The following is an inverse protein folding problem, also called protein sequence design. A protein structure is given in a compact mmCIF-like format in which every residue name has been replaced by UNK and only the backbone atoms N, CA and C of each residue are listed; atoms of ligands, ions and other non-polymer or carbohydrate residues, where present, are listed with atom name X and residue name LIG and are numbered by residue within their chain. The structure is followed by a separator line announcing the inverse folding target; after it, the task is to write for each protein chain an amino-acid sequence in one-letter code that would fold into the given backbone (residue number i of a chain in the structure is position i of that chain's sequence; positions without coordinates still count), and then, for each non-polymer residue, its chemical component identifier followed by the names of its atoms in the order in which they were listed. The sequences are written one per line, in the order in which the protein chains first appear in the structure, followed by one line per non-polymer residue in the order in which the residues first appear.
data_IF_989161193273
#
_entry.id   IF_989161193273
#
_cell.length_a   1.000
_cell.length_b   1.000
_cell.length_c   1.000
_cell.angle_alpha   90.00
_cell.angle_beta   90.00
_cell.angle_gamma   90.00
#
_symmetry.space_group_name_H-M   'P 1'
#
loop_
_entity.id
_entity.type
_entity.pdbx_description
1 polymer ?
#
# COMPACT_ATOMS: atom_id res chain seq x y z
N UNK A 1 -9.50 -1.32 23.40
CA UNK A 1 -8.34 -1.77 22.23
C UNK A 1 -8.97 -2.45 21.61
N UNK A 2 -9.17 -1.86 20.39
CA UNK A 2 -10.03 -2.45 19.63
C UNK A 2 -8.99 -3.49 18.73
N UNK A 3 -9.42 -4.56 17.85
CA UNK A 3 -8.46 -5.13 17.80
C UNK A 3 -8.07 -4.95 16.19
N UNK A 4 -6.91 -4.97 15.93
CA UNK A 4 -6.42 -5.09 14.61
C UNK A 4 -7.08 -5.66 13.09
N UNK A 5 -7.61 -4.14 12.38
CA UNK A 5 -8.10 -4.89 11.36
C UNK A 5 -7.33 -5.25 10.27
N UNK A 6 -7.61 -6.47 9.40
CA UNK A 6 -6.98 -7.78 8.80
C UNK A 6 -7.66 -7.41 7.61
N UNK A 7 -7.09 -7.17 6.54
CA UNK A 7 -7.65 -7.19 5.05
C UNK A 7 -7.49 -7.93 4.14
N UNK A 8 -7.77 -8.78 3.58
CA UNK A 8 -7.48 -9.30 2.23
C UNK A 8 -6.95 -8.37 1.05
N UNK A 9 -5.84 -8.35 -0.02
CA UNK A 9 -5.86 -7.74 -0.94
C UNK A 9 -7.13 -7.26 -1.52
N UNK A 10 -8.08 -8.42 -2.16
CA UNK A 10 -9.50 -7.46 -2.58
C UNK A 10 -10.20 -6.06 -1.67
N UNK A 11 -10.14 -6.94 -0.17
CA UNK A 11 -10.77 -5.58 0.86
C UNK A 11 -9.66 -4.82 0.55
N UNK A 12 -8.69 -4.27 0.60
CA UNK A 12 -7.64 -3.11 0.38
C UNK A 12 -7.95 -2.27 -0.91
N UNK A 13 -8.05 -3.09 -2.02
CA UNK A 13 -8.61 -2.45 -3.10
C UNK A 13 -9.73 -2.14 -2.90
N UNK A 14 -11.01 -2.57 -2.44
CA UNK A 14 -12.60 -2.25 -2.42
C UNK A 14 -12.32 -0.44 -1.68
N UNK A 15 -11.31 -0.41 -0.23
CA UNK A 15 -11.40 0.78 0.43
C UNK A 15 -10.57 1.74 -0.55
N UNK A 16 -9.44 1.54 -1.32
CA UNK A 16 -8.41 2.53 -1.60
C UNK A 16 -8.67 2.72 -3.24
N UNK A 17 -9.91 3.65 -4.08
CA UNK A 17 -9.51 4.32 -5.15
C UNK A 17 -8.91 3.62 -6.17
N UNK A 18 -8.95 3.18 -7.52
CA UNK A 18 -7.79 2.96 -8.05
C UNK A 18 -6.36 1.89 -8.16
N UNK A 19 -6.09 1.50 -6.69
CA UNK A 19 -6.00 0.58 -6.27
C UNK A 19 -6.02 -0.59 -6.85
N UNK A 20 -5.36 -1.84 -7.06
CA UNK A 20 -5.38 -2.81 -7.78
C UNK A 20 -4.53 -4.02 -7.37
N UNK A 21 -4.90 -5.42 -6.96
CA UNK A 21 -4.15 -6.34 -6.23
C UNK A 21 -2.89 -7.02 -7.31
N UNK A 22 -2.82 -6.74 -8.55
CA UNK A 22 -1.52 -6.94 -9.31
C UNK A 22 -0.53 -5.34 -8.94
N UNK A 23 -0.89 -4.30 -8.59
CA UNK A 23 -0.34 -3.25 -7.85
C UNK A 23 0.50 -3.65 -7.03
N UNK A 24 -0.25 -4.07 -5.88
CA UNK A 24 -0.05 -4.70 -4.31
C UNK A 24 0.86 -5.59 -4.61
N UNK A 25 0.49 -6.70 -5.64
CA UNK A 25 1.62 -7.73 -6.06
C UNK A 25 3.01 -7.54 -6.63
N UNK A 26 3.12 -6.60 -7.21
CA UNK A 26 4.30 -6.13 -7.83
C UNK A 26 4.80 -5.04 -6.48
N UNK A 27 4.25 -4.15 -6.00
CA UNK A 27 4.54 -3.59 -4.80
C UNK A 27 5.66 -4.25 -3.24
N UNK A 28 5.18 -5.52 -3.22
CA UNK A 28 5.31 -6.53 -2.73
C UNK A 28 6.57 -6.99 -3.08
N UNK A 29 7.17 -7.00 -4.15
CA UNK A 29 8.16 -7.53 -4.58
C UNK A 29 9.45 -6.35 -4.58
N UNK A 30 8.96 -5.23 -4.83
CA UNK A 30 10.19 -4.03 -4.57
C UNK A 30 10.72 -4.61 -2.84
N UNK A 31 11.82 -3.60 -3.13
CA UNK A 31 12.43 -3.59 -1.34
C UNK A 31 11.86 -2.03 -0.89
N UNK A 32 11.55 -1.76 -0.07
CA UNK A 32 10.59 -0.53 0.77
C UNK A 32 8.69 -0.48 0.25
N UNK A 33 8.70 -2.13 -0.27
CA UNK A 33 7.05 -1.99 -0.68
C UNK A 33 6.83 -1.93 0.24
N UNK A 34 5.29 -2.16 0.46
CA UNK A 34 4.10 -1.74 1.32
C UNK A 34 4.31 -2.91 2.66
N UNK A 35 4.16 -2.57 3.79
CA UNK A 35 4.03 -3.84 4.89
C UNK A 35 2.66 -4.77 4.76
N UNK A 36 3.15 -5.35 4.62
CA UNK A 36 2.41 -6.94 4.33
C UNK A 36 2.55 -8.01 5.30
N UNK A 37 1.57 -8.99 5.64
CA UNK A 37 1.87 -10.58 6.52
C UNK A 37 1.91 -11.28 5.51
N UNK A 38 2.75 -12.67 5.88
CA UNK A 38 1.66 -13.90 5.38
C UNK A 38 0.92 -15.12 6.45
N UNK A 39 -0.52 -15.12 6.38
CA UNK A 39 -0.96 -16.01 6.93
C UNK A 39 -0.11 -17.67 6.78
N UNK A 40 -0.49 -18.09 5.68
CA UNK A 40 0.21 -18.97 5.34
C UNK A 40 1.10 -18.55 3.72
N UNK A 41 1.63 -20.32 3.27
CA UNK A 41 2.16 -20.06 1.89
C UNK A 41 1.68 -18.81 0.80
N UNK A 42 0.75 -18.92 0.63
CA UNK A 42 -0.24 -18.35 -0.29
C UNK A 42 -1.24 -17.31 0.10
N UNK A 43 -1.78 -17.14 1.60
CA UNK A 43 -2.40 -16.07 1.76
C UNK A 43 -1.82 -14.72 2.46
N UNK A 44 -1.98 -13.81 2.21
CA UNK A 44 -1.28 -12.20 2.30
C UNK A 44 -1.97 -11.61 2.74
N UNK A 45 -2.35 -10.70 3.82
CA UNK A 45 -2.51 -9.70 4.78
C UNK A 45 -2.17 -8.72 5.07
N UNK A 46 -3.18 -7.54 4.98
CA UNK A 46 -2.93 -6.05 5.32
C UNK A 46 -3.36 -6.37 6.83
N UNK A 47 -2.58 -4.88 7.66
CA UNK A 47 -3.28 -4.26 8.64
C UNK A 47 -4.00 -2.61 8.20
N UNK A 48 -4.59 -2.36 8.60
CA UNK A 48 -5.42 -1.35 7.84
C UNK A 48 -4.21 -0.11 8.69
N UNK A 49 -4.14 0.37 10.10
CA UNK A 49 -3.55 1.12 10.73
C UNK A 49 -2.48 1.23 10.43
N UNK A 50 -1.55 0.50 9.83
CA UNK A 50 -0.27 -0.02 9.29
C UNK A 50 0.40 0.60 7.85
N UNK A 51 -1.03 -0.11 6.84
CA UNK A 51 -0.87 0.35 5.20
C UNK A 51 -1.17 2.13 5.30
N UNK A 52 -1.92 2.97 6.24
CA UNK A 52 -2.47 4.10 6.35
C UNK A 52 -0.96 4.75 6.57
N UNK A 53 -0.46 4.15 7.70
CA UNK A 53 0.86 4.56 8.52
C UNK A 53 2.14 4.77 7.49
N UNK A 54 1.95 3.51 6.52
CA UNK A 54 2.82 3.38 5.41
C UNK A 54 3.04 4.75 4.42
N UNK A 55 1.30 4.89 4.15
CA UNK A 55 1.08 5.87 3.12
C UNK A 55 1.35 7.16 3.66
N UNK A 56 0.98 7.78 4.73
CA UNK A 56 1.64 9.15 5.44
C UNK A 56 3.50 9.16 5.10
N UNK A 57 4.07 8.19 5.32
CA UNK A 57 4.91 8.48 5.64
C UNK A 57 5.72 8.26 4.14
N UNK A 58 5.30 7.49 2.85
CA UNK A 58 5.23 7.46 1.89
C UNK A 58 4.56 8.50 0.89
N UNK A 59 4.47 9.65 1.39
CA UNK A 59 3.72 10.67 0.93
C UNK A 59 4.38 11.43 0.00
N UNK A 60 4.23 11.32 -1.43
CA UNK A 60 5.18 12.24 -2.03
C UNK A 60 4.36 13.70 -2.74
N UNK A 61 5.38 14.94 -2.42
CA UNK A 61 4.63 16.17 -3.21
C UNK A 61 5.55 15.99 -4.01
N UNK A 62 4.93 15.92 -5.92
CA UNK A 62 6.13 16.55 -6.53
C UNK A 62 5.35 17.83 -7.08
N UNK A 63 5.52 19.13 -6.96
CA UNK A 63 5.16 20.17 -7.98
C UNK A 63 5.95 19.95 -9.34
N UNK A 64 5.29 19.71 -9.99
CA UNK A 64 5.87 19.82 -11.91
C UNK A 64 6.67 20.93 -11.52
N UNK A 65 8.68 21.17 -11.90
CA UNK A 65 9.47 22.00 -12.41
C UNK A 65 9.24 22.55 -14.04
N UNK A 66 7.93 23.09 -13.87
CA UNK A 66 7.44 23.90 -15.14
C UNK A 66 8.65 24.74 -15.46
N UNK A 67 9.66 25.32 -14.66
CA UNK A 67 10.69 26.18 -14.72
C UNK A 67 11.60 26.25 -15.77
N UNK A 68 12.16 24.92 -16.32
CA UNK A 68 13.15 24.50 -16.50
C UNK A 68 13.07 23.65 -18.33
N UNK A 69 11.90 24.05 -19.26
CA UNK A 69 12.49 23.96 -20.36
C UNK A 69 13.14 24.81 -21.34
N UNK A 70 13.97 24.72 -22.10
CA UNK A 70 14.66 25.72 -22.80
C UNK A 70 13.45 26.48 -24.04
#
# INVERSE_FOLDING_TARGET
MTAPEFLSPQQLCERIPGLTVAALATQRSREGGLPFRKANARVVLYVWEEYLSWLEATKATRTDRYDERP
#
